data_IF_856528045751
#
_entry.id   IF_856528045751
#
_cell.length_a   1.000
_cell.length_b   1.000
_cell.length_c   1.000
_cell.angle_alpha   90.00
_cell.angle_beta   90.00
_cell.angle_gamma   90.00
#
_symmetry.space_group_name_H-M   'P 1'
#
loop_
_entity.id
_entity.type
_entity.pdbx_description
1 polymer ?
#
# COMPACT_ATOMS: atom_id res chain seq x y z
N UNK A 1 -20.48 3.75 2.82
CA UNK A 1 -19.36 3.73 3.17
C UNK A 1 -18.52 2.51 3.57
N UNK A 2 -17.36 1.50 2.71
CA UNK A 2 -16.95 0.65 3.33
C UNK A 2 -16.45 1.02 4.59
N UNK A 3 -16.13 0.40 6.01
CA UNK A 3 -15.20 0.49 7.21
C UNK A 3 -13.88 0.52 7.44
N UNK A 4 -13.52 1.17 8.45
CA UNK A 4 -11.96 1.78 8.35
C UNK A 4 -11.05 0.87 7.81
N UNK A 5 -10.32 1.46 7.20
CA UNK A 5 -8.99 0.13 6.75
C UNK A 5 -8.34 0.02 8.31
N UNK A 6 -7.48 -1.19 8.23
CA UNK A 6 -7.11 -1.39 9.37
C UNK A 6 -5.74 -2.20 8.75
N UNK A 7 -5.67 -2.77 7.46
CA UNK A 7 -4.38 -3.18 6.85
C UNK A 7 -4.67 -3.48 5.25
N UNK A 8 -3.20 -3.43 4.50
CA UNK A 8 -3.16 -3.55 3.10
C UNK A 8 -1.95 -4.57 3.23
N UNK A 9 -2.78 -5.84 2.25
CA UNK A 9 -1.69 -7.05 2.07
C UNK A 9 -1.24 -7.45 0.32
N UNK A 10 -0.22 -8.14 0.21
CA UNK A 10 -0.31 -8.45 -1.29
C UNK A 10 -0.84 -10.13 -1.11
N UNK A 11 -1.49 -10.29 -2.31
CA UNK A 11 -2.65 -11.20 -2.46
C UNK A 11 -1.43 -12.56 -3.10
N UNK A 12 -0.57 -12.20 -3.58
CA UNK A 12 0.44 -13.25 -3.44
C UNK A 12 1.92 -13.13 -2.92
N UNK A 13 1.73 -13.03 -1.57
CA UNK A 13 3.32 -12.55 -0.87
C UNK A 13 3.96 -14.14 -1.03
N UNK A 14 5.27 -13.74 -1.08
CA UNK A 14 6.14 -14.81 -0.82
C UNK A 14 5.99 -15.60 0.51
N UNK A 15 6.00 -16.68 0.04
CA UNK A 15 5.83 -18.31 1.23
C UNK A 15 6.37 -18.20 2.38
N UNK A 16 5.36 -17.44 3.70
CA UNK A 16 6.01 -17.63 4.79
C UNK A 16 7.07 -15.85 5.85
N UNK A 17 6.71 -14.99 4.49
CA UNK A 17 6.64 -13.66 5.08
C UNK A 17 5.85 -12.83 4.93
N UNK A 18 5.19 -11.69 6.01
CA UNK A 18 4.52 -10.90 6.17
C UNK A 18 4.83 -9.40 5.66
N UNK A 19 4.64 -8.88 4.53
CA UNK A 19 5.10 -7.68 4.00
C UNK A 19 3.83 -6.38 4.75
N UNK A 20 4.27 -5.54 4.78
CA UNK A 20 3.21 -4.12 5.56
C UNK A 20 3.93 -3.19 4.58
N UNK A 21 2.99 -2.08 4.69
CA UNK A 21 3.16 -0.78 4.03
C UNK A 21 4.31 -0.16 3.96
N UNK A 22 5.09 0.40 3.46
CA UNK A 22 6.63 1.07 4.06
C UNK A 22 5.92 2.54 4.53
N UNK A 23 6.19 2.35 5.60
CA UNK A 23 6.18 3.82 6.55
C UNK A 23 7.79 4.39 6.64
N UNK A 24 7.75 5.78 6.21
CA UNK A 24 8.44 6.64 5.87
C UNK A 24 8.95 8.18 7.66
N UNK A 25 9.73 8.79 7.26
CA UNK A 25 9.41 9.97 8.47
C UNK A 25 8.07 10.77 7.39
N UNK A 26 8.09 11.04 6.21
CA UNK A 26 6.71 11.62 5.00
C UNK A 26 5.95 10.94 4.99
N UNK A 27 5.55 9.74 5.71
CA UNK A 27 4.33 8.86 5.73
C UNK A 27 4.35 7.54 4.82
N UNK A 28 3.11 6.88 4.43
CA UNK A 28 3.08 5.97 3.44
C UNK A 28 3.76 6.07 2.12
N UNK A 29 4.62 5.30 1.70
CA UNK A 29 5.16 5.31 0.37
C UNK A 29 4.33 4.85 -0.50
N UNK A 30 4.20 5.42 -1.86
CA UNK A 30 3.70 5.33 -2.95
C UNK A 30 4.25 5.72 -4.46
N UNK A 31 4.21 5.29 -5.77
CA UNK A 31 4.53 5.56 -6.79
C UNK A 31 3.39 5.75 -7.85
N UNK A 32 3.57 6.82 -8.62
CA UNK A 32 2.37 7.19 -9.41
C UNK A 32 2.91 6.41 -10.71
N UNK A 33 1.53 5.90 -11.40
CA UNK A 33 2.20 5.34 -12.47
C UNK A 33 2.55 6.06 -13.87
N UNK A 34 1.60 7.00 -13.38
CA UNK A 34 2.30 8.44 -14.38
C UNK A 34 3.53 8.81 -14.98
N UNK A 35 4.50 8.24 -14.29
CA UNK A 35 5.84 8.04 -14.32
C UNK A 35 6.76 7.23 -15.36
N UNK A 36 5.87 6.39 -15.84
CA UNK A 36 6.12 5.34 -16.26
C UNK A 36 7.36 4.47 -15.74
N UNK A 37 8.61 4.39 -16.65
CA UNK A 37 9.46 3.42 -16.05
C UNK A 37 10.06 3.91 -15.26
N UNK A 38 10.34 5.79 -14.66
CA UNK A 38 10.85 6.22 -13.62
C UNK A 38 10.29 6.14 -12.16
N UNK A 39 8.81 5.39 -11.95
CA UNK A 39 7.79 5.94 -10.78
C UNK A 39 8.86 5.50 -9.25
N UNK A 40 9.75 4.29 -9.55
CA UNK A 40 10.46 3.85 -8.72
C UNK A 40 11.51 4.78 -7.95
N UNK A 41 11.83 6.10 -8.35
CA UNK A 41 12.61 7.23 -8.17
C UNK A 41 12.10 7.87 -7.19
N UNK A 42 13.35 7.66 -6.02
CA UNK A 42 13.01 8.63 -4.71
C UNK A 42 12.17 9.92 -5.06
N UNK A 43 13.07 10.78 -5.97
CA UNK A 43 12.30 12.08 -6.22
C UNK A 43 10.66 11.93 -6.36
N UNK A 44 10.04 10.65 -7.12
CA UNK A 44 8.67 10.91 -7.70
C UNK A 44 7.79 10.32 -6.17
N UNK A 45 8.33 9.92 -5.74
CA UNK A 45 7.66 9.09 -4.36
C UNK A 45 6.31 9.55 -3.73
N UNK A 46 5.25 9.47 -3.86
CA UNK A 46 4.59 10.17 -2.90
C UNK A 46 4.03 9.80 -1.97
N UNK A 47 3.62 10.49 -0.57
CA UNK A 47 3.09 10.02 0.09
C UNK A 47 2.01 10.27 0.98
N UNK A 48 1.55 9.53 1.78
CA UNK A 48 0.04 9.31 1.86
C UNK A 48 0.25 9.31 3.55
N UNK A 49 -0.19 9.98 4.15
CA UNK A 49 -0.65 10.03 6.04
C UNK A 49 -1.29 8.21 6.80
N UNK A 50 -2.32 8.29 5.78
CA UNK A 50 -3.07 7.13 6.75
C UNK A 50 -3.47 6.50 5.52
N UNK A 51 -3.75 5.03 5.99
CA UNK A 51 -4.43 3.81 4.98
C UNK A 51 -5.53 3.98 4.34
N UNK A 52 -6.39 5.01 4.85
CA UNK A 52 -7.49 5.23 3.74
C UNK A 52 -7.24 6.25 2.56
N UNK A 53 -5.89 6.87 2.90
CA UNK A 53 -5.10 7.69 2.07
C UNK A 53 -4.73 6.76 0.62
N UNK A 54 -3.91 6.11 1.69
CA UNK A 54 -3.22 5.10 0.06
C UNK A 54 -4.10 4.27 -0.65
N UNK A 55 -5.04 3.80 0.18
CA UNK A 55 -6.34 3.35 -0.61
C UNK A 55 -6.88 4.08 -1.70
N UNK A 56 -6.88 5.64 -1.29
CA UNK A 56 -7.54 6.44 -2.56
C UNK A 56 -6.50 6.51 -4.08
N UNK A 57 -5.30 6.17 -2.86
CA UNK A 57 -4.20 6.53 -4.21
C UNK A 57 -3.92 5.09 -5.55
N UNK A 58 -4.11 4.02 -4.31
CA UNK A 58 -4.06 2.70 -4.99
C UNK A 58 -5.48 2.94 -6.18
N UNK A 59 -6.52 3.04 -5.57
CA UNK A 59 -7.89 3.18 -6.63
C UNK A 59 -7.24 4.14 -7.98
N UNK A 60 -6.83 5.31 -7.62
CA UNK A 60 -6.34 6.01 -8.55
C UNK A 60 -5.17 5.55 -9.48
N UNK A 61 -4.94 3.87 -9.24
CA UNK A 61 -3.75 3.16 -10.19
C UNK A 61 -2.00 3.63 -9.33
N UNK A 62 -1.97 4.01 -8.32
CA UNK A 62 -1.32 3.74 -7.55
C UNK A 62 0.00 2.77 -6.94
N UNK A 63 1.18 2.13 -7.36
CA UNK A 63 1.22 1.23 -6.26
C UNK A 63 1.97 1.78 -5.43
N UNK A 64 2.22 0.60 -4.38
CA UNK A 64 2.41 0.43 -3.04
C UNK A 64 3.69 0.13 -2.76
N UNK A 65 4.77 0.94 -2.13
CA UNK A 65 5.74 -0.16 -1.46
C UNK A 65 5.80 -0.53 -0.10
N UNK A 66 6.10 -2.00 -0.49
CA UNK A 66 5.81 -2.86 0.58
C UNK A 66 6.87 -3.85 0.93
N UNK A 67 6.97 -3.91 2.43
CA UNK A 67 8.08 -4.37 2.59
C UNK A 67 7.92 -5.56 4.31
N UNK A 68 9.25 -6.51 3.93
CA UNK A 68 9.06 -7.52 5.69
C UNK A 68 10.39 -6.88 6.46
N UNK A 69 10.24 -6.71 6.94
CA UNK A 69 11.21 -6.76 8.50
C UNK A 69 12.70 -7.51 7.75
N UNK A 70 13.78 -6.72 7.54
CA UNK A 70 14.94 -7.18 7.37
C UNK A 70 15.17 -7.71 5.68
N UNK A 71 14.32 -6.93 4.85
CA UNK A 71 13.67 -7.38 3.47
C UNK A 71 13.99 -5.93 2.72
N UNK A 72 14.32 -6.12 1.73
CA UNK A 72 14.16 -4.53 0.92
C UNK A 72 12.92 -4.76 0.20
N UNK A 73 11.87 -3.17 0.53
CA UNK A 73 10.94 -2.88 0.47
C UNK A 73 10.54 -3.07 -1.38
N UNK A 74 9.61 -3.65 -1.70
CA UNK A 74 8.77 -4.47 -3.02
C UNK A 74 8.18 -3.06 -3.85
N UNK A 75 7.98 -2.99 -4.96
CA UNK A 75 6.66 -1.99 -5.54
C UNK A 75 5.66 -2.97 -5.73
N UNK A 76 4.21 -2.64 -5.37
CA UNK A 76 3.86 -4.24 -5.55
C UNK A 76 2.32 -2.81 -6.27
N UNK A 77 1.68 -3.52 -7.55
CA UNK A 77 0.96 -3.14 -8.24
C UNK A 77 -0.39 -3.22 -7.83
N UNK A 78 -1.37 -2.49 -7.89
CA UNK A 78 -2.66 -1.78 -6.97
C UNK A 78 -3.25 -3.34 -7.21
N UNK A 79 -3.26 -4.09 -8.39
CA UNK A 79 -4.14 -5.03 -8.57
C UNK A 79 -3.46 -6.47 -7.76
N UNK A 80 -2.69 -6.37 -7.01
CA UNK A 80 -1.80 -6.99 -6.34
C UNK A 80 -2.23 -7.49 -4.92
N UNK A 81 -2.81 -5.75 -4.58
CA UNK A 81 -2.82 -5.89 -3.42
C UNK A 81 -4.43 -6.05 -2.65
N UNK A 82 -4.62 -6.08 -1.78
CA UNK A 82 -5.96 -6.94 -0.88
C UNK A 82 -5.68 -5.61 0.27
N UNK A 83 -7.28 -4.91 -0.02
CA UNK A 83 -7.19 -3.68 1.44
C UNK A 83 -8.38 -4.82 2.82
N UNK A 84 -7.97 -4.57 3.62
CA UNK A 84 -8.37 -5.35 4.91
C UNK A 84 -9.08 -4.20 5.83
N UNK A 85 -10.32 -3.90 5.54
CA UNK A 85 -11.10 -3.83 6.70
C UNK A 85 -11.56 -4.10 8.03
N UNK A 86 -11.92 -3.06 8.74
CA UNK A 86 -13.04 -3.82 9.80
C UNK A 86 -14.02 -3.77 9.54
N UNK A 87 -14.76 -4.84 9.91
CA UNK A 87 -16.19 -4.83 9.97
C UNK A 87 -16.67 -3.72 10.98
N UNK A 88 -17.30 -2.87 11.06
CA UNK A 88 -18.17 -2.01 11.46
C UNK A 88 -19.13 -2.97 12.44
N UNK A 89 -18.85 -3.61 13.58
CA UNK A 89 -19.66 -4.78 13.95
C UNK A 89 -20.86 -4.21 14.09
N UNK A 90 -21.67 -4.61 13.34
CA UNK A 90 -23.47 -4.79 13.04
C UNK A 90 -23.59 -5.87 13.09
N UNK A 91 -23.31 -6.85 13.96
CA UNK A 91 -24.09 -8.27 13.84
C UNK A 91 -25.34 -7.45 15.17
N UNK A 92 -26.43 -7.26 14.80
CA UNK A 92 -27.91 -6.72 15.33
C UNK A 92 -28.49 -8.71 16.37
#
# INVERSE_FOLDING_TARGET
MHGRVIRIERISSRAGVIEEPAITSKGYQLADAAHGKNKHHAELAVYAKSLDEVVVLINKGFSLWMGAKGKRASLIAPGSLRIVRSEDGISA
#
